data_IF_862818851366
#
_entry.id   IF_862818851366
#
_cell.length_a   1.000
_cell.length_b   1.000
_cell.length_c   1.000
_cell.angle_alpha   90.00
_cell.angle_beta   90.00
_cell.angle_gamma   90.00
#
_symmetry.space_group_name_H-M   'P 1'
#
loop_
_entity.id
_entity.type
_entity.pdbx_description
1 polymer ?
#
# COMPACT_ATOMS: atom_id res chain seq x y z
N UNK A 1 11.92 2.25 -8.37
CA UNK A 1 10.94 3.46 -9.24
C UNK A 1 9.54 3.06 -9.07
N UNK A 2 8.57 3.98 -8.66
CA UNK A 2 6.83 4.18 -8.10
C UNK A 2 6.59 4.74 -9.41
N UNK A 3 5.39 5.09 -9.46
CA UNK A 3 4.32 5.60 -9.91
C UNK A 3 3.92 6.96 -9.64
N UNK A 4 3.18 7.84 -10.48
CA UNK A 4 2.05 9.37 -10.01
C UNK A 4 1.09 9.06 -9.97
N UNK A 5 0.30 9.81 -8.98
CA UNK A 5 -0.91 9.92 -8.62
C UNK A 5 -2.25 9.77 -10.10
N UNK A 6 -1.51 10.36 -10.91
CA UNK A 6 -2.62 9.77 -12.17
C UNK A 6 -2.58 9.01 -12.70
N UNK A 7 -1.66 7.99 -12.59
CA UNK A 7 -1.32 6.59 -13.08
C UNK A 7 -2.31 5.60 -12.27
N UNK A 8 -2.34 6.13 -11.08
CA UNK A 8 -2.85 5.53 -10.09
C UNK A 8 -4.37 5.40 -10.29
N UNK A 9 -4.78 6.69 -10.50
CA UNK A 9 -6.32 7.11 -10.90
C UNK A 9 -6.66 5.93 -12.55
N UNK A 10 -5.45 5.98 -13.33
CA UNK A 10 -6.09 5.39 -14.42
C UNK A 10 -6.12 3.92 -14.07
N UNK A 11 -4.99 3.32 -13.25
CA UNK A 11 -5.23 1.96 -12.95
C UNK A 11 -6.89 2.10 -12.12
N UNK A 12 -7.05 2.78 -10.85
CA UNK A 12 -8.37 2.15 -10.92
C UNK A 12 -9.54 2.61 -11.42
N UNK A 13 -9.42 3.28 -12.48
CA UNK A 13 -10.86 3.79 -13.32
C UNK A 13 -10.67 2.39 -14.36
N UNK A 14 -9.54 1.69 -14.75
CA UNK A 14 -9.83 0.68 -15.12
C UNK A 14 -10.28 -1.06 -14.54
N UNK A 15 -10.47 -0.78 -12.93
CA UNK A 15 -11.26 -1.60 -11.79
C UNK A 15 -12.74 -0.82 -11.47
N UNK A 16 -13.62 0.00 -12.69
CA UNK A 16 -14.81 0.42 -12.20
C UNK A 16 -15.10 0.69 -11.24
N UNK A 17 -13.68 1.58 -10.51
CA UNK A 17 -13.53 2.07 -9.18
C UNK A 17 -14.51 3.21 -8.89
N UNK A 18 -15.53 3.49 -8.16
CA UNK A 18 -16.36 4.51 -8.56
C UNK A 18 -15.90 6.04 -7.63
N UNK A 19 -15.28 5.72 -6.75
CA UNK A 19 -14.71 6.65 -5.49
C UNK A 19 -13.35 5.97 -4.81
N UNK A 20 -12.45 6.44 -4.50
CA UNK A 20 -10.73 6.11 -4.04
C UNK A 20 -10.33 6.94 -3.88
N UNK A 21 -9.25 7.38 -2.78
CA UNK A 21 -8.59 8.36 -2.44
C UNK A 21 -6.84 7.41 -1.99
N UNK A 22 -6.31 8.09 -2.40
CA UNK A 22 -5.02 7.89 -1.80
C UNK A 22 -4.51 8.08 -0.08
N UNK A 23 -3.65 7.37 -0.06
CA UNK A 23 -2.98 7.01 1.49
C UNK A 23 -1.71 7.26 1.93
N UNK A 24 -1.08 7.19 2.66
CA UNK A 24 0.54 7.60 2.46
C UNK A 24 1.01 6.35 1.70
N UNK A 25 2.45 6.80 1.11
CA UNK A 25 3.06 6.50 0.23
C UNK A 25 4.80 6.38 0.45
N UNK A 26 5.71 5.63 -0.41
CA UNK A 26 6.88 5.89 -0.13
C UNK A 26 7.23 4.51 0.77
N UNK A 27 7.92 4.54 1.79
CA UNK A 27 8.53 4.14 2.33
C UNK A 27 7.24 2.90 3.51
N UNK A 28 6.16 4.05 3.55
CA UNK A 28 4.49 3.47 4.12
C UNK A 28 4.31 2.68 3.30
N UNK A 29 4.46 2.24 2.29
CA UNK A 29 3.90 1.30 1.01
C UNK A 29 4.25 -0.27 1.75
N UNK A 30 3.13 -0.46 2.45
CA UNK A 30 3.43 -1.88 2.95
C UNK A 30 2.52 -2.80 2.50
N UNK A 31 2.65 -3.81 2.66
CA UNK A 31 1.93 -5.02 2.27
C UNK A 31 2.03 -6.12 3.34
N UNK A 32 1.43 -6.67 4.56
CA UNK A 32 1.95 -8.27 5.05
C UNK A 32 0.71 -8.77 4.65
N UNK A 33 0.71 -10.30 4.60
CA UNK A 33 0.06 -11.36 3.86
C UNK A 33 0.18 -12.60 4.76
N UNK A 34 -0.24 -12.93 5.89
CA UNK A 34 -0.71 -14.18 7.02
C UNK A 34 0.98 -13.97 7.59
N UNK A 35 1.02 -12.66 8.07
CA UNK A 35 2.20 -13.01 9.17
C UNK A 35 3.32 -12.74 8.16
N UNK A 36 3.46 -12.74 6.70
CA UNK A 36 4.47 -12.23 5.66
C UNK A 36 4.66 -10.79 5.64
N UNK A 37 5.62 -10.26 5.41
CA UNK A 37 6.18 -9.38 4.48
C UNK A 37 6.27 -9.33 3.49
N UNK A 38 5.49 -9.03 2.56
CA UNK A 38 5.37 -9.36 0.95
C UNK A 38 5.67 -8.14 -0.10
N UNK A 39 6.16 -7.18 0.36
CA UNK A 39 6.07 -6.09 -0.31
C UNK A 39 7.88 -5.94 -0.44
N UNK A 40 8.22 -4.52 -0.89
CA UNK A 40 9.34 -3.93 -0.45
C UNK A 40 9.63 -2.63 -0.40
N UNK A 41 9.58 -1.60 0.97
CA UNK A 41 9.45 -0.52 1.24
C UNK A 41 10.90 -0.18 0.32
N UNK A 42 10.30 1.72 0.46
CA UNK A 42 11.46 2.32 -0.90
C UNK A 42 13.27 2.86 -0.09
N UNK A 43 13.36 2.55 1.45
CA UNK A 43 14.09 2.65 2.40
C UNK A 43 14.95 1.65 2.14
N UNK A 44 16.02 1.15 1.83
CA UNK A 44 17.05 0.23 1.52
C UNK A 44 17.82 -0.16 2.90
N UNK A 45 17.65 0.73 3.94
CA UNK A 45 18.47 0.12 5.03
C UNK A 45 17.15 -0.67 6.28
N UNK A 46 15.88 -0.72 5.53
CA UNK A 46 14.81 -1.19 7.20
C UNK A 46 13.70 -2.08 6.21
N UNK A 47 13.19 -3.34 6.96
CA UNK A 47 12.87 -4.39 5.95
C UNK A 47 11.40 -3.33 5.64
N UNK A 48 10.41 -2.86 7.08
CA UNK A 48 9.46 -2.23 6.83
C UNK A 48 8.99 -1.06 7.87
N UNK A 49 8.65 -0.16 7.72
CA UNK A 49 8.34 1.08 8.78
C UNK A 49 7.07 0.78 9.43
N UNK A 50 7.33 1.28 10.56
CA UNK A 50 6.15 1.38 11.73
C UNK A 50 5.18 2.53 11.59
N UNK A 51 4.29 2.40 11.62
CA UNK A 51 3.09 2.86 11.30
C UNK A 51 1.92 3.03 12.06
N UNK A 52 1.03 4.13 12.53
CA UNK A 52 0.46 4.55 13.49
C UNK A 52 -0.95 3.24 13.44
N UNK A 53 -1.30 3.32 12.09
CA UNK A 53 -2.63 2.51 11.93
C UNK A 53 -2.61 1.95 10.56
N UNK A 54 -3.41 0.79 10.48
CA UNK A 54 -3.53 0.05 9.04
C UNK A 54 -4.85 -0.59 8.54
N UNK A 55 -4.98 -0.66 7.08
CA UNK A 55 -6.18 -1.36 6.62
C UNK A 55 -6.19 -3.14 7.17
N UNK A 56 -6.66 -3.72 7.60
CA UNK A 56 -6.99 -5.14 7.88
C UNK A 56 -8.14 -5.61 7.26
N UNK A 57 -7.56 -7.05 6.47
CA UNK A 57 -8.82 -7.75 5.78
C UNK A 57 -9.14 -9.03 6.35
N UNK A 58 -9.70 -10.04 6.30
CA UNK A 58 -9.56 -10.96 7.05
C UNK A 58 -10.29 -11.12 8.67
N UNK A 59 -9.82 -12.39 9.22
CA UNK A 59 -10.65 -12.46 10.46
C UNK A 59 -9.61 -11.99 11.45
N UNK A 60 -9.69 -10.43 11.96
CA UNK A 60 -9.38 -9.94 13.11
C UNK A 60 -9.88 -11.01 14.22
N UNK A 61 -8.82 -11.39 14.78
CA UNK A 61 -8.51 -12.12 15.43
C UNK A 61 -8.76 -11.25 17.05
#
# INVERSE_FOLDING_TARGET
MGIGLPDCTAIMNRYDAYQAMNMDGGTSSVMWYDGEYITKCSNPVIQSRYLPNAWVYGNAA
#
